data_IF_402564878254
#
_entry.id   IF_402564878254
#
_cell.length_a   1.000
_cell.length_b   1.000
_cell.length_c   1.000
_cell.angle_alpha   90.00
_cell.angle_beta   90.00
_cell.angle_gamma   90.00
#
_symmetry.space_group_name_H-M   'P 1'
#
loop_
_entity.id
_entity.type
_entity.pdbx_description
1 polymer ?
#
# COMPACT_ATOMS: atom_id res chain seq x y z
N UNK A 1 5.57 25.04 -41.44
CA UNK A 1 5.05 24.33 -41.28
C UNK A 1 5.34 23.27 -39.95
N UNK A 2 5.35 23.16 -39.02
CA UNK A 2 6.23 22.82 -38.06
C UNK A 2 6.42 21.34 -38.22
N UNK A 3 7.87 21.17 -37.90
CA UNK A 3 8.42 19.90 -37.35
C UNK A 3 7.78 19.62 -35.49
N UNK A 4 7.15 18.85 -35.27
CA UNK A 4 6.74 18.21 -34.27
C UNK A 4 7.37 17.02 -33.81
N UNK A 5 8.74 16.75 -33.66
CA UNK A 5 9.33 15.54 -33.69
C UNK A 5 8.85 15.25 -31.77
N UNK A 6 8.20 14.36 -31.79
CA UNK A 6 7.87 13.28 -30.48
C UNK A 6 9.39 13.02 -29.65
N UNK A 7 9.42 14.08 -29.00
CA UNK A 7 10.64 14.05 -27.72
C UNK A 7 10.15 13.33 -26.76
N UNK A 8 9.11 12.84 -26.50
CA UNK A 8 8.08 11.93 -25.16
C UNK A 8 8.20 10.38 -25.43
N UNK A 9 8.99 9.79 -26.64
CA UNK A 9 9.04 8.97 -26.61
C UNK A 9 9.56 7.51 -26.29
N UNK A 10 10.66 8.15 -25.25
CA UNK A 10 12.30 7.88 -25.09
C UNK A 10 11.55 7.52 -22.83
N UNK A 11 10.98 7.82 -22.56
CA UNK A 11 10.28 8.33 -21.06
C UNK A 11 9.33 6.85 -21.19
N UNK A 12 8.79 6.83 -22.09
CA UNK A 12 7.57 5.81 -22.51
C UNK A 12 8.28 4.35 -22.12
N UNK A 13 9.05 3.93 -23.15
CA UNK A 13 9.64 3.06 -22.86
C UNK A 13 10.62 2.52 -21.18
N UNK A 14 11.09 3.14 -20.75
CA UNK A 14 11.63 2.59 -19.17
C UNK A 14 10.30 2.32 -18.69
N UNK A 15 9.57 3.42 -18.66
CA UNK A 15 8.01 3.11 -17.49
C UNK A 15 7.42 1.59 -17.96
N UNK A 16 7.19 2.12 -18.83
CA UNK A 16 6.47 0.23 -19.68
C UNK A 16 7.65 -0.97 -19.61
N UNK A 17 8.66 -1.00 -19.41
CA UNK A 17 9.90 -1.54 -18.50
C UNK A 17 9.40 -2.34 -17.62
N UNK A 18 9.08 -1.25 -16.62
CA UNK A 18 9.39 -0.88 -14.79
C UNK A 18 8.05 -2.04 -14.84
N UNK A 19 6.94 -1.21 -15.69
CA UNK A 19 5.34 -1.94 -15.30
C UNK A 19 5.38 -3.18 -15.61
N UNK A 20 6.09 -3.94 -16.65
CA UNK A 20 6.00 -5.19 -17.04
C UNK A 20 6.97 -6.29 -16.23
N UNK A 21 7.94 -5.48 -16.22
CA UNK A 21 8.63 -6.00 -14.63
C UNK A 21 7.92 -6.53 -13.44
N UNK A 22 7.04 -5.01 -12.88
CA UNK A 22 6.14 -5.18 -11.39
C UNK A 22 5.01 -6.46 -12.33
N UNK A 23 4.63 -6.54 -13.41
CA UNK A 23 3.64 -7.70 -14.01
C UNK A 23 3.99 -8.63 -12.96
N UNK A 24 5.09 -9.11 -13.54
CA UNK A 24 6.18 -10.59 -14.17
C UNK A 24 6.47 -10.84 -12.75
N UNK A 25 6.75 -10.05 -11.34
CA UNK A 25 7.43 -10.30 -10.23
C UNK A 25 5.91 -10.42 -9.44
N UNK A 26 5.11 -9.71 -9.66
CA UNK A 26 3.40 -9.93 -8.69
C UNK A 26 2.55 -11.46 -9.67
N UNK A 27 2.16 -11.57 -11.04
CA UNK A 27 1.41 -12.67 -11.64
C UNK A 27 2.20 -13.33 -11.98
N UNK A 28 2.78 -14.32 -11.55
CA UNK A 28 3.43 -15.50 -12.36
C UNK A 28 2.84 -16.68 -13.16
N UNK A 29 1.63 -16.14 -12.88
CA UNK A 29 0.57 -17.71 -13.38
C UNK A 29 0.15 -16.97 -14.72
N UNK A 30 -0.02 -15.95 -15.11
CA UNK A 30 -0.59 -15.11 -15.91
C UNK A 30 0.39 -14.90 -17.01
N UNK A 31 1.26 -14.38 -16.50
CA UNK A 31 1.90 -14.37 -17.77
C UNK A 31 3.10 -14.57 -18.87
N UNK A 32 3.66 -15.22 -19.95
CA UNK A 32 4.54 -16.38 -20.43
C UNK A 32 5.71 -15.10 -20.66
N UNK A 33 6.63 -15.26 -19.52
CA UNK A 33 8.06 -14.71 -19.59
C UNK A 33 9.22 -15.77 -19.53
N UNK A 34 10.64 -15.66 -19.79
CA UNK A 34 11.62 -16.23 -19.89
C UNK A 34 12.19 -15.40 -18.46
N UNK A 35 12.91 -16.24 -17.44
CA UNK A 35 13.33 -16.05 -16.16
C UNK A 35 14.96 -16.17 -16.36
N UNK A 36 15.50 -15.42 -16.64
CA UNK A 36 17.39 -15.84 -16.37
C UNK A 36 17.89 -16.15 -15.44
N UNK A 37 17.24 -15.93 -14.03
CA UNK A 37 17.84 -16.26 -13.17
C UNK A 37 18.00 -14.88 -11.94
N UNK A 38 19.00 -15.10 -11.15
CA UNK A 38 19.52 -13.89 -10.40
C UNK A 38 20.41 -12.79 -11.12
N UNK A 39 19.81 -11.86 -10.43
CA UNK A 39 20.44 -9.88 -11.73
C UNK A 39 21.42 -10.04 -10.98
N UNK A 40 23.13 -9.50 -11.35
CA UNK A 40 23.93 -8.88 -10.33
C UNK A 40 23.44 -7.47 -9.80
N UNK A 41 23.41 -7.43 -8.79
CA UNK A 41 23.19 -6.38 -8.19
C UNK A 41 22.96 -4.94 -8.37
N UNK A 42 23.83 -4.77 -9.44
CA UNK A 42 24.45 -3.08 -10.48
C UNK A 42 23.24 -3.39 -11.74
N UNK A 43 22.62 -4.41 -12.52
CA UNK A 43 21.59 -4.25 -13.21
C UNK A 43 20.56 -3.56 -12.44
N UNK A 44 19.50 -3.25 -13.55
CA UNK A 44 18.19 -3.57 -13.00
C UNK A 44 17.81 -4.43 -12.86
N UNK A 45 16.72 -4.95 -11.89
CA UNK A 45 15.84 -6.22 -11.53
C UNK A 45 14.91 -6.42 -12.97
N UNK A 46 14.53 -5.84 -13.96
CA UNK A 46 13.85 -6.03 -15.06
C UNK A 46 14.55 -6.67 -16.38
N UNK A 47 16.00 -6.66 -15.90
CA UNK A 47 16.97 -7.47 -16.50
C UNK A 47 17.10 -9.14 -16.30
N UNK A 48 15.98 -9.34 -14.99
CA UNK A 48 15.56 -10.71 -14.76
C UNK A 48 14.84 -11.90 -16.09
N UNK A 49 13.85 -10.52 -16.92
CA UNK A 49 12.98 -11.51 -17.53
C UNK A 49 13.16 -10.84 -19.15
N UNK A 50 13.05 -12.33 -20.09
CA UNK A 50 12.70 -12.06 -20.95
C UNK A 50 11.30 -12.02 -21.84
N UNK A 51 11.25 -10.97 -22.42
CA UNK A 51 9.66 -11.08 -22.78
C UNK A 51 9.32 -12.09 -23.74
N UNK A 52 8.53 -12.80 -23.59
CA UNK A 52 7.93 -13.43 -24.69
C UNK A 52 6.59 -12.99 -25.44
N UNK A 53 6.88 -12.83 -26.56
CA UNK A 53 5.53 -12.84 -27.36
C UNK A 53 4.02 -13.61 -26.74
N UNK A 54 3.02 -12.93 -27.04
CA UNK A 54 1.50 -13.20 -26.54
C UNK A 54 1.37 -14.78 -26.52
N UNK A 55 0.52 -14.77 -25.69
CA UNK A 55 -0.47 -15.65 -25.00
C UNK A 55 -1.44 -16.07 -26.08
N UNK A 56 -1.26 -17.18 -26.33
CA UNK A 56 -2.21 -17.65 -27.94
C UNK A 56 -3.72 -17.53 -26.85
N UNK A 57 -4.38 -16.74 -27.96
CA UNK A 57 -6.06 -16.29 -27.23
C UNK A 57 -5.55 -14.52 -26.99
N UNK A 58 -4.60 -13.95 -27.02
CA UNK A 58 -4.71 -12.27 -26.66
C UNK A 58 -5.33 -11.79 -25.73
N UNK A 59 -5.42 -10.45 -25.87
CA UNK A 59 -6.27 -10.03 -25.01
C UNK A 59 -7.35 -10.15 -24.14
N UNK A 60 -8.04 -10.86 -24.54
CA UNK A 60 -9.12 -11.43 -24.10
C UNK A 60 -8.88 -12.96 -23.06
N UNK A 61 -7.94 -13.46 -23.85
CA UNK A 61 -7.08 -15.06 -22.42
C UNK A 61 -6.76 -14.12 -21.32
N UNK A 62 -6.24 -13.06 -21.17
CA UNK A 62 -5.35 -12.28 -20.01
C UNK A 62 -6.37 -11.85 -19.21
N UNK A 63 -7.71 -10.88 -19.66
CA UNK A 63 -8.71 -10.84 -19.19
C UNK A 63 -9.15 -11.72 -18.15
N UNK A 64 -9.58 -13.30 -18.99
CA UNK A 64 -9.88 -14.11 -18.03
C UNK A 64 -8.71 -14.96 -16.85
N UNK A 65 -8.02 -14.71 -17.41
CA UNK A 65 -6.99 -15.28 -16.11
C UNK A 65 -6.64 -13.97 -15.27
N UNK A 66 -7.07 -12.50 -15.20
CA UNK A 66 -7.11 -11.83 -14.42
C UNK A 66 -8.41 -12.00 -13.59
N UNK A 67 -9.34 -11.86 -14.30
CA UNK A 67 -10.96 -12.37 -14.10
C UNK A 67 -10.49 -13.46 -12.94
N UNK A 68 -10.10 -14.73 -13.07
CA UNK A 68 -10.16 -15.94 -12.51
C UNK A 68 -9.04 -15.68 -11.40
N UNK A 69 -8.25 -14.50 -10.80
CA UNK A 69 -7.13 -14.31 -9.98
C UNK A 69 -7.54 -15.19 -8.47
N UNK A 70 -6.88 -15.88 -7.74
CA UNK A 70 -7.05 -16.12 -6.63
C UNK A 70 -6.08 -15.57 -5.80
N UNK A 71 -5.94 -15.86 -4.69
CA UNK A 71 -5.00 -15.02 -3.84
C UNK A 71 -3.91 -15.22 -3.52
N UNK A 72 -3.86 -16.60 -4.01
CA UNK A 72 -1.95 -17.50 -3.99
C UNK A 72 -1.92 -17.46 -5.45
N UNK A 73 -2.48 -16.78 -6.56
CA UNK A 73 -1.79 -16.70 -7.70
C UNK A 73 -1.30 -15.19 -7.65
N UNK A 74 -1.14 -14.48 -6.62
CA UNK A 74 -0.48 -13.58 -6.49
C UNK A 74 0.96 -12.82 -5.46
N UNK A 75 1.81 -12.80 -6.27
CA UNK A 75 2.97 -12.80 -4.67
C UNK A 75 2.52 -11.52 -4.85
N UNK A 76 2.32 -11.08 -3.19
CA UNK A 76 2.09 -9.62 -2.22
C UNK A 76 3.66 -8.68 -2.51
N UNK A 77 4.66 -9.71 -2.04
CA UNK A 77 6.18 -9.48 -1.36
C UNK A 77 7.26 -9.90 -2.38
N UNK A 78 7.04 -9.72 -3.75
CA UNK A 78 7.92 -10.36 -4.78
C UNK A 78 9.25 -9.72 -4.59
N UNK A 79 9.61 -9.01 -3.71
CA UNK A 79 11.12 -7.88 -3.24
C UNK A 79 11.57 -8.33 -1.87
N UNK A 80 11.16 -9.34 -1.44
CA UNK A 80 11.56 -9.47 0.37
C UNK A 80 13.03 -9.51 0.06
N UNK A 81 13.13 -10.95 -0.43
CA UNK A 81 14.84 -11.59 -1.06
C UNK A 81 15.97 -10.08 -1.00
N UNK A 82 14.99 -9.02 -2.13
CA UNK A 82 16.16 -7.65 -1.74
C UNK A 82 16.25 -6.84 -1.20
N UNK A 83 14.49 -6.48 -0.25
CA UNK A 83 14.59 -6.19 1.22
C UNK A 83 15.75 -6.31 1.98
N UNK A 84 16.54 -7.62 1.97
CA UNK A 84 17.60 -7.32 3.17
C UNK A 84 18.65 -6.58 2.50
N UNK A 85 18.82 -6.15 1.52
CA UNK A 85 19.75 -5.64 0.23
C UNK A 85 19.79 -4.04 -0.14
N UNK A 86 18.25 -3.75 0.06
CA UNK A 86 17.75 -2.41 0.27
C UNK A 86 16.59 -2.20 0.71
N UNK A 87 17.12 -1.36 2.16
CA UNK A 87 15.87 -0.76 3.01
C UNK A 87 14.84 0.19 2.25
N UNK A 88 13.61 -0.30 2.06
CA UNK A 88 12.53 0.96 1.16
C UNK A 88 12.21 1.14 2.21
N UNK A 89 12.05 1.41 3.28
CA UNK A 89 10.85 1.56 4.22
C UNK A 89 12.23 3.40 4.28
N UNK A 90 12.70 3.49 4.17
CA UNK A 90 12.96 5.07 4.35
C UNK A 90 12.22 6.18 3.32
N UNK A 91 12.27 5.18 2.03
CA UNK A 91 11.43 6.45 0.59
C UNK A 91 9.94 6.10 0.73
N UNK A 92 9.49 5.06 1.45
CA UNK A 92 8.06 5.01 2.53
C UNK A 92 7.11 6.24 2.87
N UNK A 93 7.94 6.41 3.85
CA UNK A 93 8.42 7.58 4.65
C UNK A 93 7.87 9.16 4.28
N UNK A 94 8.34 9.01 2.79
CA UNK A 94 8.54 10.96 2.23
C UNK A 94 6.67 11.21 2.33
N UNK A 95 6.53 12.24 2.83
CA UNK A 95 5.81 13.21 2.42
C UNK A 95 5.42 14.18 1.61
N UNK A 96 4.73 14.23 0.34
CA UNK A 96 4.97 15.40 -0.32
C UNK A 96 4.66 14.71 -1.82
N UNK A 97 5.18 15.72 -2.94
CA UNK A 97 4.25 15.07 -4.34
C UNK A 97 5.05 14.21 -5.19
N UNK A 98 4.83 13.03 -5.25
CA UNK A 98 5.61 12.02 -6.66
C UNK A 98 5.08 12.27 -7.75
N UNK A 99 6.01 12.13 -8.73
CA UNK A 99 5.98 12.61 -10.32
C UNK A 99 5.99 11.18 -10.99
N UNK A 100 5.00 10.69 -11.97
CA UNK A 100 5.10 9.62 -12.46
C UNK A 100 4.96 10.02 -13.86
N UNK A 101 5.69 10.00 -15.27
CA UNK A 101 5.24 10.43 -16.49
C UNK A 101 4.63 11.80 -16.22
N UNK A 102 3.84 12.23 -16.67
CA UNK A 102 2.95 13.67 -16.69
C UNK A 102 2.07 13.34 -15.83
N UNK A 103 2.10 12.60 -14.81
CA UNK A 103 1.02 12.53 -13.60
C UNK A 103 2.02 12.98 -12.60
N UNK A 104 1.03 13.81 -11.80
CA UNK A 104 1.25 13.97 -10.45
C UNK A 104 0.75 13.51 -8.99
N UNK A 105 1.33 13.23 -8.18
CA UNK A 105 0.38 12.44 -7.12
C UNK A 105 0.78 13.37 -6.00
N UNK A 106 0.16 13.67 -5.01
CA UNK A 106 0.58 13.95 -3.16
C UNK A 106 0.19 12.81 -2.86
N UNK A 107 1.70 12.45 -2.19
CA UNK A 107 1.73 11.15 -1.60
C UNK A 107 2.12 11.77 0.02
N UNK A 108 1.35 11.45 0.81
CA UNK A 108 0.91 11.72 1.97
C UNK A 108 0.85 10.51 3.43
N UNK A 109 2.13 10.08 3.60
CA UNK A 109 2.31 8.99 4.23
C UNK A 109 1.62 9.11 5.46
N UNK A 110 1.47 10.22 6.34
CA UNK A 110 0.84 11.25 7.45
C UNK A 110 -0.93 10.39 7.14
N UNK A 111 -0.91 10.10 6.50
CA UNK A 111 -2.63 9.21 5.80
C UNK A 111 -2.84 7.87 6.55
N UNK A 112 -1.66 7.40 6.37
CA UNK A 112 -1.60 5.70 6.85
C UNK A 112 -0.84 5.50 8.02
N UNK A 113 -0.10 6.37 8.85
CA UNK A 113 0.82 6.37 9.99
C UNK A 113 0.60 4.29 10.29
N UNK A 114 -0.82 4.08 10.20
CA UNK A 114 -0.69 2.21 10.78
C UNK A 114 0.18 1.38 10.39
N UNK A 115 0.12 2.08 8.99
CA UNK A 115 1.02 0.77 8.09
C UNK A 115 2.66 0.78 8.22
N UNK A 116 2.81 2.29 8.75
CA UNK A 116 4.38 2.28 9.64
C UNK A 116 4.62 2.38 10.90
N UNK A 117 3.17 0.94 11.31
CA UNK A 117 3.62 1.04 13.03
C UNK A 117 3.33 2.08 13.76
N UNK A 118 2.84 3.25 13.51
CA UNK A 118 3.26 4.78 13.86
C UNK A 118 1.78 5.01 14.40
N UNK A 119 1.49 5.53 15.62
CA UNK A 119 0.26 6.33 16.01
C UNK A 119 0.06 7.26 15.11
N UNK A 120 -1.70 7.34 14.80
CA UNK A 120 -2.63 7.81 13.81
C UNK A 120 -3.12 8.88 14.32
N UNK A 121 -2.35 9.93 13.92
CA UNK A 121 -3.29 11.67 14.28
C UNK A 121 -3.97 12.07 12.83
N UNK A 122 -4.76 12.98 13.18
CA UNK A 122 -5.34 13.87 12.33
C UNK A 122 -4.49 14.10 11.24
N UNK A 123 -4.70 13.98 9.59
CA UNK A 123 -3.45 13.95 8.72
C UNK A 123 -3.29 15.70 8.31
N UNK A 124 -2.44 16.09 8.35
CA UNK A 124 -2.07 17.51 7.42
C UNK A 124 -3.04 17.56 6.13
N UNK A 125 -3.86 19.03 6.17
CA UNK A 125 -3.72 18.95 4.47
C UNK A 125 -3.10 19.42 3.64
N UNK A 126 -3.72 18.73 2.50
CA UNK A 126 -3.28 18.59 1.39
C UNK A 126 -2.20 19.72 0.86
N UNK A 127 -0.60 19.82 1.02
CA UNK A 127 -0.24 21.10 0.38
C UNK A 127 -0.04 20.99 -0.87
N UNK A 128 -0.06 22.31 -1.49
CA UNK A 128 -0.20 23.20 -2.98
C UNK A 128 0.90 22.29 -3.69
N UNK A 129 0.73 22.35 -4.83
CA UNK A 129 1.48 21.67 -5.56
C UNK A 129 2.65 22.52 -6.12
N UNK A 130 4.21 22.14 -5.62
CA UNK A 130 5.42 22.58 -6.23
C UNK A 130 5.48 22.98 -7.85
N UNK A 131 5.94 24.08 -8.61
CA UNK A 131 6.06 24.17 -9.72
C UNK A 131 6.92 23.46 -10.17
N UNK A 132 8.20 22.79 -9.30
CA UNK A 132 9.52 21.75 -10.04
C UNK A 132 9.62 20.70 -8.38
N UNK A 133 8.21 19.45 -8.72
CA UNK A 133 8.61 18.50 -8.21
C UNK A 133 9.46 17.63 -8.33
N UNK A 134 10.81 17.69 -8.97
CA UNK A 134 11.80 16.74 -8.92
C UNK A 134 12.98 17.21 -7.79
N UNK A 135 12.57 18.69 -8.17
CA UNK A 135 13.84 19.57 -7.43
C UNK A 135 13.57 19.30 -5.99
N UNK A 136 11.93 19.59 -5.63
CA UNK A 136 11.64 19.67 -4.46
C UNK A 136 12.23 18.11 -3.61
N UNK A 137 12.05 17.42 -4.61
CA UNK A 137 12.30 15.56 -4.20
C UNK A 137 13.59 15.50 -3.84
N UNK A 138 14.23 16.24 -4.79
CA UNK A 138 15.83 15.89 -5.00
C UNK A 138 16.54 16.62 -3.65
N UNK A 139 16.23 18.15 -3.57
CA UNK A 139 16.91 18.73 -2.36
C UNK A 139 15.96 18.62 -0.58
N UNK A 140 14.57 18.09 -0.37
CA UNK A 140 14.17 17.38 0.64
C UNK A 140 13.82 16.32 1.24
N UNK A 141 13.76 15.34 0.15
CA UNK A 141 13.78 13.97 0.42
C UNK A 141 14.18 13.36 1.60
N UNK A 142 15.41 13.61 1.84
CA UNK A 142 16.53 13.14 3.01
C UNK A 142 15.73 13.86 4.32
N UNK A 143 15.83 14.97 4.27
CA UNK A 143 14.97 15.68 5.34
C UNK A 143 13.62 15.69 6.13
N UNK A 144 13.01 15.24 4.85
CA UNK A 144 11.52 14.98 5.04
C UNK A 144 10.74 13.45 5.78
N UNK A 145 12.17 12.11 5.45
CA UNK A 145 11.98 11.22 5.96
C UNK A 145 12.33 11.29 7.36
N UNK A 146 13.25 11.88 7.57
CA UNK A 146 13.86 12.51 8.74
C UNK A 146 12.67 13.09 9.96
N UNK A 147 11.84 14.10 9.08
CA UNK A 147 11.09 15.01 10.08
C UNK A 147 9.88 14.08 10.04
N UNK A 148 9.79 12.92 8.88
CA UNK A 148 8.54 11.49 9.56
C UNK A 148 8.64 10.85 10.26
N UNK A 149 10.11 10.68 10.58
CA UNK A 149 10.11 9.87 12.12
C UNK A 149 10.25 10.51 13.02
N UNK A 150 11.01 11.55 12.93
CA UNK A 150 10.83 12.86 14.48
C UNK A 150 9.57 12.85 14.73
N UNK A 151 8.49 13.46 13.94
CA UNK A 151 7.39 13.86 14.26
C UNK A 151 6.25 12.42 14.59
N UNK A 152 6.17 11.57 13.84
CA UNK A 152 5.22 10.56 14.35
C UNK A 152 5.52 9.24 14.73
N UNK A 153 5.11 9.55 16.21
CA UNK A 153 5.40 8.36 16.95
C UNK A 153 5.12 7.12 16.95
N UNK A 154 6.28 5.98 17.15
CA UNK A 154 5.70 4.80 17.12
C UNK A 154 4.51 4.51 18.20
N UNK A 155 3.92 3.29 17.57
CA UNK A 155 2.54 2.73 18.32
C UNK A 155 3.20 1.50 19.05
N UNK A 156 2.42 1.42 20.29
CA UNK A 156 2.65 0.56 21.45
C UNK A 156 1.78 -0.89 20.85
N UNK A 157 0.75 -0.48 20.01
CA UNK A 157 0.11 -1.39 20.02
C UNK A 157 -0.91 -1.24 18.78
N UNK A 158 -1.45 -2.41 17.58
CA UNK A 158 -1.96 -2.26 16.63
C UNK A 158 -2.87 -1.56 16.66
N UNK A 159 -2.95 -0.24 15.87
CA UNK A 159 -4.21 0.50 15.91
C UNK A 159 -4.33 1.66 16.24
N UNK A 160 -3.18 1.99 17.75
CA UNK A 160 -3.53 3.26 18.44
C UNK A 160 -3.47 4.30 17.40
N UNK A 161 -4.11 5.39 17.89
CA UNK A 161 -4.36 6.76 16.84
C UNK A 161 -4.72 8.09 18.49
N UNK A 162 -4.02 9.02 17.76
CA UNK A 162 -4.22 10.02 18.80
C UNK A 162 -6.10 10.23 19.49
N UNK A 163 -6.25 11.22 20.46
CA UNK A 163 -7.19 11.19 21.35
C UNK A 163 -8.57 11.73 20.74
N UNK A 164 -8.06 12.27 19.41
CA UNK A 164 -9.04 13.29 18.90
C UNK A 164 -9.19 12.85 17.39
N UNK A 165 -8.12 11.77 16.90
CA UNK A 165 -8.65 11.31 15.60
C UNK A 165 -9.69 10.33 15.11
N UNK A 166 -10.56 9.64 16.33
CA UNK A 166 -11.22 8.98 15.91
C UNK A 166 -12.50 10.39 15.56
N UNK A 167 -12.78 11.03 16.52
CA UNK A 167 -13.86 12.22 16.52
C UNK A 167 -13.40 12.94 15.01
N UNK A 168 -12.57 13.09 14.74
CA UNK A 168 -12.16 13.85 13.14
C UNK A 168 -12.46 12.50 11.89
N UNK A 169 -12.27 11.58 12.67
CA UNK A 169 -12.30 10.53 11.57
C UNK A 169 -13.89 10.32 10.88
N UNK A 170 -14.70 10.09 11.81
CA UNK A 170 -16.38 10.10 12.09
C UNK A 170 -17.10 11.37 11.38
N UNK A 171 -16.55 12.18 11.42
CA UNK A 171 -16.98 13.86 11.00
C UNK A 171 -17.19 14.38 9.51
N UNK A 172 -15.27 13.67 9.36
CA UNK A 172 -14.93 14.27 7.97
C UNK A 172 -14.74 13.19 6.95
N UNK A 173 -13.97 12.31 7.40
CA UNK A 173 -13.68 10.92 6.96
C UNK A 173 -14.30 10.01 6.27
N UNK A 174 -14.99 9.44 7.17
CA UNK A 174 -15.77 8.57 7.55
C UNK A 174 -17.11 8.69 6.23
N UNK A 175 -17.98 9.39 5.97
CA UNK A 175 -18.98 10.30 5.63
C UNK A 175 -19.03 10.22 4.18
N UNK A 176 -17.00 9.94 3.76
CA UNK A 176 -16.98 10.21 2.39
C UNK A 176 -16.31 8.26 1.99
N UNK A 177 -16.22 7.84 3.04
CA UNK A 177 -15.59 6.50 2.65
C UNK A 177 -17.09 5.68 2.90
N UNK A 178 -18.01 5.68 4.07
CA UNK A 178 -19.06 5.20 4.06
C UNK A 178 -20.18 6.29 3.51
N UNK A 179 -20.66 6.38 2.95
CA UNK A 179 -22.45 6.63 2.03
C UNK A 179 -23.24 6.51 3.29
N UNK A 180 -23.73 7.90 4.31
CA UNK A 180 -24.77 7.69 5.17
C UNK A 180 -26.06 7.02 3.77
N UNK A 181 -26.18 5.76 4.40
CA UNK A 181 -27.31 5.67 3.76
C UNK A 181 -28.63 6.61 4.15
N UNK A 182 -29.26 7.17 2.72
CA UNK A 182 -30.50 7.57 2.79
C UNK A 182 -31.85 6.90 2.95
N UNK A 183 -31.70 6.70 4.56
CA UNK A 183 -32.70 6.14 5.36
C UNK A 183 -34.22 7.75 5.49
N UNK A 184 -34.81 7.66 4.67
CA UNK A 184 -36.03 8.12 4.26
C UNK A 184 -36.48 7.56 3.05
N UNK A 185 -37.38 6.50 2.71
CA UNK A 185 -38.55 6.91 2.41
C UNK A 185 -39.81 5.76 3.04
N UNK A 186 -40.68 5.95 3.60
CA UNK A 186 -42.45 5.81 3.87
C UNK A 186 -42.43 4.95 5.25
N UNK A 187 -43.19 5.48 5.86
CA UNK A 187 -44.13 5.19 7.43
C UNK A 187 -44.42 4.14 8.27
N UNK A 188 -44.24 4.12 9.14
CA UNK A 188 -45.42 3.91 10.18
C UNK A 188 -45.62 2.41 10.37
N UNK A 189 -45.43 2.24 11.37
CA UNK A 189 -46.22 1.50 12.26
C UNK A 189 -45.50 0.83 13.50
N UNK A 190 -45.68 0.81 14.58
CA UNK A 190 -45.80 0.03 16.24
C UNK A 190 -45.06 -0.86 16.58
N UNK A 191 -44.35 -0.23 17.61
CA UNK A 191 -44.32 -1.05 18.97
C UNK A 191 -43.26 -2.31 18.85
N UNK A 192 -43.26 -2.87 20.32
CA UNK A 192 -41.73 -2.49 21.13
C UNK A 192 -40.82 -3.43 21.12
N UNK A 193 -39.60 -3.24 21.61
CA UNK A 193 -38.94 -3.35 22.26
C UNK A 193 -37.85 -5.01 22.36
N UNK A 194 -36.80 -4.93 22.10
CA UNK A 194 -36.12 -6.41 22.61
C UNK A 194 -34.41 -6.19 22.84
N UNK A 195 -34.16 -5.29 23.17
CA UNK A 195 -32.09 -5.25 23.22
C UNK A 195 -31.77 -6.39 23.84
N UNK A 196 -30.80 -6.90 23.47
CA UNK A 196 -29.83 -7.59 24.24
C UNK A 196 -28.53 -7.11 24.40
N UNK A 197 -27.81 -6.26 25.05
CA UNK A 197 -26.86 -5.26 25.49
C UNK A 197 -25.80 -6.93 25.40
N UNK A 198 -24.61 -7.00 24.55
CA UNK A 198 -23.46 -8.16 24.61
C UNK A 198 -22.63 -7.42 25.25
N UNK A 199 -22.28 -7.43 26.71
CA UNK A 199 -21.46 -6.67 27.36
C UNK A 199 -20.28 -7.52 27.12
N UNK A 200 -19.31 -6.80 27.53
CA UNK A 200 -17.74 -7.44 27.39
C UNK A 200 -17.11 -8.18 28.45
N UNK A 201 -17.09 -9.45 28.50
CA UNK A 201 -16.24 -10.31 29.06
C UNK A 201 -15.10 -10.33 28.98
N UNK A 202 -14.38 -9.49 30.18
CA UNK A 202 -13.06 -9.98 30.64
C UNK A 202 -13.13 -11.01 31.57
N UNK A 203 -11.84 -11.59 31.01
CA UNK A 203 -11.91 -13.04 31.85
C UNK A 203 -10.07 -12.91 32.19
N UNK A 204 -9.91 -12.08 33.01
CA UNK A 204 -8.02 -12.22 34.02
C UNK A 204 -8.73 -13.44 35.15
N UNK A 205 -7.54 -14.56 34.68
CA UNK A 205 -7.26 -15.17 36.10
C UNK A 205 -5.71 -16.16 35.55
N UNK A 206 -4.86 -15.61 36.32
CA UNK A 206 -3.69 -16.23 36.87
C UNK A 206 -3.16 -17.87 36.84
N UNK A 207 -2.25 -18.33 36.21
CA UNK A 207 -1.48 -18.80 36.83
C UNK A 207 -1.58 -20.03 37.91
N UNK A 208 -1.10 -20.94 37.86
CA UNK A 208 -0.42 -22.26 38.97
C UNK A 208 0.42 -22.85 38.70
N UNK A 209 1.74 -22.22 38.69
CA UNK A 209 2.78 -23.67 38.60
C UNK A 209 2.60 -24.96 39.53
N UNK A 210 3.42 -26.43 38.48
CA UNK A 210 3.84 -27.30 39.06
C UNK A 210 4.36 -27.96 37.54
N UNK A 211 5.76 -28.44 37.52
CA UNK A 211 6.69 -29.17 37.52
C UNK A 211 7.16 -30.03 38.92
N UNK A 212 7.93 -31.18 38.54
CA UNK A 212 8.57 -31.88 37.64
C UNK A 212 8.40 -33.88 38.10
N UNK A 213 8.97 -34.23 36.94
CA UNK A 213 9.12 -36.18 37.50
C UNK A 213 9.70 -36.36 35.85
N UNK A 214 10.74 -36.76 35.30
CA UNK A 214 11.35 -37.46 35.64
C UNK A 214 11.11 -39.07 35.03
N UNK A 215 11.74 -39.61 33.79
CA UNK A 215 12.37 -40.84 33.59
C UNK A 215 11.12 -41.71 32.85
N UNK A 216 11.53 -42.22 31.74
CA UNK A 216 12.08 -43.35 31.34
C UNK A 216 12.05 -43.86 29.84
N UNK A 217 14.00 -44.14 29.85
CA UNK A 217 14.23 -44.92 27.98
C UNK A 217 14.72 -44.25 26.38
#
# INVERSE_FOLDING_TARGET
>A
MGDGAVHDTRQLGGYMTLLQCWIYEHFPRICKRGDRGAVPAHLPRACRWIAKHAVEGGLVTYRQRLDALLLEDVVFTPYDDDRANHLFEDISMFSGYLRCAGVSVPYLSERCLRQFGRIQCIPLDVPPRPNNIDWVWQTTMQSSVSAFRMLYHVASFLGEVTTDYYAWYMSVSHPLIIPRSTAHAGTSSDHPSDHPSFAAHVGTSSAAHAGPSSSDS
#
